data_IF_722309409201
#
_entry.id   IF_722309409201
#
_cell.length_a   1.000
_cell.length_b   1.000
_cell.length_c   1.000
_cell.angle_alpha   90.00
_cell.angle_beta   90.00
_cell.angle_gamma   90.00
#
_symmetry.space_group_name_H-M   'P 1'
#
loop_
_entity.id
_entity.type
_entity.pdbx_description
1 polymer ?
#
# COMPACT_ATOMS: atom_id res chain seq x y z
N UNK A 1 11.72 -40.29 3.53
CA UNK A 1 12.29 -38.52 3.98
C UNK A 1 11.63 -37.78 2.35
N UNK A 2 11.69 -36.94 2.54
CA UNK A 2 11.00 -36.48 1.40
C UNK A 2 10.78 -35.00 2.15
N UNK A 3 9.73 -34.20 0.90
CA UNK A 3 9.23 -32.49 0.81
C UNK A 3 7.94 -32.24 0.69
N UNK A 4 7.75 -31.17 1.15
CA UNK A 4 6.34 -30.76 1.49
C UNK A 4 5.98 -29.98 -0.16
N UNK A 5 4.57 -30.56 -0.28
CA UNK A 5 4.02 -29.98 -1.93
C UNK A 5 3.53 -28.73 -1.47
N UNK A 6 2.60 -28.97 -0.31
CA UNK A 6 1.39 -28.09 0.13
C UNK A 6 1.75 -28.35 1.58
N UNK A 7 0.83 -26.73 2.37
CA UNK A 7 0.41 -26.70 3.64
C UNK A 7 -0.59 -26.00 3.95
N UNK A 8 -1.83 -26.61 4.08
CA UNK A 8 -3.07 -25.43 4.97
C UNK A 8 -3.66 -25.97 6.50
N UNK A 9 -4.40 -24.61 7.10
CA UNK A 9 -4.91 -24.71 8.08
C UNK A 9 -6.74 -25.49 7.76
N UNK A 10 -6.92 -26.94 8.11
CA UNK A 10 -8.59 -26.70 8.16
C UNK A 10 -9.04 -26.91 9.40
N UNK A 11 -10.34 -26.74 9.30
CA UNK A 11 -10.82 -25.95 10.84
C UNK A 11 -11.02 -27.19 11.73
N UNK A 12 -11.38 -28.21 11.09
CA UNK A 12 -11.75 -29.77 11.64
C UNK A 12 -10.28 -30.10 12.43
N UNK A 13 -9.56 -30.37 11.63
CA UNK A 13 -8.05 -31.56 11.36
C UNK A 13 -6.95 -31.10 11.65
N UNK A 14 -7.11 -29.51 11.96
CA UNK A 14 -6.29 -28.87 12.15
C UNK A 14 -4.69 -28.55 10.51
N UNK A 15 -3.53 -28.59 11.18
CA UNK A 15 -2.92 -28.62 10.16
C UNK A 15 -2.76 -29.40 9.51
N UNK A 16 -3.05 -29.34 7.87
CA UNK A 16 -3.18 -30.61 6.90
C UNK A 16 -1.85 -30.20 5.62
N UNK A 17 -0.93 -31.48 5.85
CA UNK A 17 0.40 -31.07 4.91
C UNK A 17 0.43 -32.41 3.76
N UNK A 18 0.68 -31.88 2.15
CA UNK A 18 0.82 -32.95 1.26
C UNK A 18 2.27 -33.01 1.06
N UNK A 19 2.80 -34.55 1.18
CA UNK A 19 4.25 -34.67 1.23
C UNK A 19 4.52 -35.29 -0.35
N UNK A 20 5.42 -35.33 -0.98
CA UNK A 20 5.94 -36.19 -1.92
C UNK A 20 7.19 -36.48 -0.80
N UNK A 21 6.57 -38.44 -0.66
CA UNK A 21 7.42 -39.18 -0.10
C UNK A 21 9.27 -39.13 -1.68
N UNK A 22 10.17 -39.63 -0.98
CA UNK A 22 10.91 -39.40 -1.87
C UNK A 22 12.00 -40.51 -2.02
N UNK A 23 11.93 -41.12 -0.16
CA UNK A 23 12.96 -41.98 0.10
C UNK A 23 12.22 -42.65 1.29
N UNK A 24 12.22 -44.17 1.13
CA UNK A 24 11.89 -44.63 2.89
C UNK A 24 10.52 -44.89 2.59
N UNK A 25 9.60 -45.40 3.49
CA UNK A 25 7.99 -45.50 3.34
C UNK A 25 8.06 -45.00 4.90
N UNK A 26 6.75 -43.98 4.25
CA UNK A 26 5.99 -43.10 5.55
C UNK A 26 4.79 -44.22 6.10
N UNK A 27 4.51 -44.25 7.31
CA UNK A 27 3.36 -45.14 7.85
C UNK A 27 2.77 -44.13 9.00
N UNK A 28 1.34 -44.50 8.91
CA UNK A 28 0.68 -44.45 10.18
C UNK A 28 1.33 -44.11 11.25
N UNK A 29 1.21 -42.99 12.22
CA UNK A 29 1.91 -43.42 13.38
C UNK A 29 3.63 -42.91 13.62
N UNK A 30 4.43 -43.11 12.64
CA UNK A 30 5.23 -42.59 12.64
C UNK A 30 5.23 -41.28 13.25
N UNK A 31 6.33 -40.86 13.98
CA UNK A 31 6.61 -39.11 14.60
C UNK A 31 7.68 -38.40 13.26
N UNK A 32 7.36 -37.47 12.72
CA UNK A 32 7.70 -37.04 11.76
C UNK A 32 8.37 -35.48 12.19
N UNK A 33 9.00 -34.73 11.65
CA UNK A 33 9.76 -33.57 11.61
C UNK A 33 9.73 -32.93 9.86
N UNK A 34 8.83 -31.64 9.80
CA UNK A 34 8.73 -31.12 8.59
C UNK A 34 9.10 -29.71 8.85
N UNK A 35 10.02 -29.36 7.97
CA UNK A 35 10.54 -27.72 8.62
C UNK A 35 11.21 -27.71 10.10
N UNK A 36 10.54 -27.24 10.38
CA UNK A 36 10.78 -26.49 11.82
C UNK A 36 9.57 -27.12 13.18
N UNK A 37 9.00 -27.70 11.91
CA UNK A 37 7.49 -28.53 13.02
C UNK A 37 7.75 -30.08 13.31
N UNK A 38 6.90 -30.44 14.68
CA UNK A 38 7.03 -31.70 14.66
C UNK A 38 5.48 -32.31 15.02
N UNK A 39 5.71 -33.13 14.63
CA UNK A 39 4.11 -34.45 14.92
C UNK A 39 4.22 -35.81 14.71
N UNK A 40 2.91 -36.15 14.62
CA UNK A 40 3.18 -37.53 14.31
C UNK A 40 2.34 -37.63 13.75
N UNK A 41 1.81 -38.84 12.11
CA UNK A 41 1.35 -38.81 11.28
C UNK A 41 0.12 -39.48 12.00
N UNK A 42 -1.04 -38.83 11.87
CA UNK A 42 -2.92 -39.47 12.54
C UNK A 42 -3.27 -39.85 11.30
N UNK A 43 -3.64 -39.44 10.27
CA UNK A 43 -4.10 -39.72 8.98
C UNK A 43 -3.29 -40.08 7.77
N UNK A 44 -3.11 -40.59 6.89
CA UNK A 44 -2.64 -40.70 6.09
C UNK A 44 -3.35 -41.14 4.69
N UNK A 45 -3.44 -40.20 3.46
CA UNK A 45 -4.26 -40.08 2.92
C UNK A 45 -3.52 -40.37 1.41
N UNK A 46 -3.96 -41.10 0.44
CA UNK A 46 -3.32 -40.93 -0.85
C UNK A 46 -3.61 -39.89 -2.55
N UNK A 47 -3.54 -39.68 -2.97
CA UNK A 47 -4.11 -38.82 -4.17
C UNK A 47 -5.24 -38.93 -4.50
N UNK A 48 -6.09 -40.09 -4.43
CA UNK A 48 -7.84 -40.03 -4.46
C UNK A 48 -8.73 -39.86 -3.14
N UNK A 49 -7.87 -39.90 -2.25
CA UNK A 49 -8.10 -39.02 -0.98
C UNK A 49 -8.82 -40.59 0.03
N UNK A 50 -8.76 -41.24 -0.04
CA UNK A 50 -8.47 -42.86 0.83
C UNK A 50 -7.71 -42.72 1.61
N UNK A 51 -7.63 -43.72 2.56
CA UNK A 51 -7.12 -43.69 3.94
C UNK A 51 -6.35 -45.02 3.66
N UNK A 52 -4.57 -44.76 4.12
CA UNK A 52 -3.92 -45.61 3.61
C UNK A 52 -2.72 -45.91 4.79
N UNK A 53 -2.64 -47.04 4.92
CA UNK A 53 -1.34 -47.31 6.59
C UNK A 53 -0.01 -46.60 6.25
N UNK A 54 0.65 -46.93 4.78
CA UNK A 54 1.85 -46.44 4.40
C UNK A 54 2.01 -45.96 2.73
N UNK A 55 2.76 -45.35 2.91
CA UNK A 55 2.85 -44.61 1.57
C UNK A 55 4.03 -44.97 0.81
N UNK A 56 4.80 -45.48 -0.24
CA UNK A 56 6.13 -45.76 -0.70
C UNK A 56 6.63 -44.45 -1.42
N UNK A 57 7.98 -44.29 -2.02
CA UNK A 57 8.27 -43.38 -2.72
C UNK A 57 7.67 -42.87 -4.06
N UNK A 58 7.86 -41.69 -4.84
CA UNK A 58 7.28 -40.77 -5.76
C UNK A 58 5.80 -40.82 -5.45
N UNK A 59 5.24 -40.95 -4.63
CA UNK A 59 3.18 -41.04 -3.78
C UNK A 59 3.16 -39.69 -3.29
N UNK A 60 2.60 -38.78 -3.45
CA UNK A 60 2.26 -37.80 -2.98
C UNK A 60 0.71 -38.27 -1.96
N UNK A 61 0.80 -37.88 -0.77
CA UNK A 61 -0.15 -38.39 0.54
C UNK A 61 -0.16 -37.06 1.29
N UNK A 62 -1.41 -36.81 1.37
CA UNK A 62 -1.76 -35.99 2.49
C UNK A 62 -1.93 -36.43 4.09
N UNK A 63 -1.09 -35.82 5.21
CA UNK A 63 -0.80 -35.92 6.13
C UNK A 63 -1.37 -34.83 7.24
N UNK A 64 -1.88 -35.28 8.60
CA UNK A 64 -2.04 -34.60 9.63
C UNK A 64 -1.36 -35.14 10.59
N UNK A 65 -1.65 -33.86 11.87
CA UNK A 65 -0.80 -34.19 13.34
C UNK A 65 0.51 -33.60 13.57
N UNK A 66 0.59 -32.61 12.49
CA UNK A 66 1.95 -31.77 12.81
C UNK A 66 1.32 -31.00 13.95
N UNK A 67 2.03 -30.11 14.82
CA UNK A 67 2.01 -29.05 15.79
C UNK A 67 1.77 -27.76 14.84
N UNK A 68 2.12 -27.29 13.44
CA UNK A 68 1.72 -26.25 12.89
C UNK A 68 2.01 -26.15 11.39
N UNK A 69 1.62 -25.39 10.55
CA UNK A 69 1.66 -25.48 9.27
C UNK A 69 2.94 -25.28 8.50
N UNK A 70 3.67 -26.14 8.09
CA UNK A 70 5.27 -25.86 7.21
C UNK A 70 5.08 -25.32 6.12
N UNK A 71 6.31 -24.67 5.59
CA UNK A 71 6.20 -24.04 3.90
C UNK A 71 6.63 -25.09 3.40
N UNK A 72 5.64 -24.85 1.53
CA UNK A 72 6.31 -25.54 0.68
C UNK A 72 7.62 -25.45 0.72
N UNK A 73 8.37 -27.05 0.17
CA UNK A 73 9.75 -27.02 -0.22
C UNK A 73 10.49 -27.84 1.08
N UNK A 74 9.94 -27.42 2.03
CA UNK A 74 10.27 -28.17 3.47
C UNK A 74 10.60 -29.60 3.44
N UNK A 75 11.66 -30.11 4.22
CA UNK A 75 12.19 -31.04 4.04
C UNK A 75 11.49 -31.91 5.37
N UNK A 76 11.03 -32.74 5.01
CA UNK A 76 10.74 -34.17 6.17
C UNK A 76 11.50 -34.99 6.42
N UNK A 77 11.60 -35.83 7.72
CA UNK A 77 11.81 -36.95 7.86
C UNK A 77 11.09 -37.59 8.76
N UNK A 78 11.21 -39.11 9.10
CA UNK A 78 10.15 -40.14 9.93
C UNK A 78 11.61 -40.02 10.84
N UNK A 79 11.09 -40.40 12.24
CA UNK A 79 12.36 -40.48 13.49
C UNK A 79 11.87 -41.63 14.20
N UNK A 80 12.71 -42.45 15.26
CA UNK A 80 11.85 -43.57 15.75
C UNK A 80 11.37 -43.71 16.99
N UNK A 81 11.42 -41.99 17.29
CA UNK A 81 10.87 -41.40 18.50
C UNK A 81 10.39 -40.09 18.61
N UNK A 82 9.15 -40.00 19.25
CA UNK A 82 8.59 -38.45 19.23
C UNK A 82 9.52 -37.87 20.06
N UNK A 83 10.82 -38.23 20.58
CA UNK A 83 11.32 -37.76 21.49
C UNK A 83 12.68 -36.70 20.71
N UNK A 84 13.20 -37.46 19.79
CA UNK A 84 13.31 -37.07 18.77
C UNK A 84 13.40 -36.37 18.27
N UNK A 85 12.12 -36.15 17.51
CA UNK A 85 11.38 -35.78 16.65
C UNK A 85 11.43 -34.29 16.92
N UNK A 86 10.60 -33.73 18.29
CA UNK A 86 11.00 -32.63 19.34
C UNK A 86 12.24 -32.02 19.16
N UNK A 87 13.01 -32.45 19.48
CA UNK A 87 14.33 -32.03 19.74
C UNK A 87 15.13 -31.26 18.70
N UNK A 88 14.81 -32.08 17.40
CA UNK A 88 15.22 -31.91 16.01
C UNK A 88 14.39 -30.33 15.48
N UNK A 89 13.17 -30.71 15.79
CA UNK A 89 12.07 -29.53 15.41
C UNK A 89 12.56 -28.13 16.43
N UNK A 90 12.88 -27.81 17.30
CA UNK A 90 12.95 -27.24 18.70
C UNK A 90 14.37 -26.84 17.99
N UNK A 91 15.44 -27.57 18.17
CA UNK A 91 16.63 -26.90 17.56
C UNK A 91 16.66 -26.08 15.94
N UNK A 92 15.42 -26.36 15.20
CA UNK A 92 15.67 -25.69 14.04
C UNK A 92 14.91 -24.62 14.30
N UNK A 93 13.61 -24.58 14.95
CA UNK A 93 12.91 -23.06 14.96
C UNK A 93 13.91 -22.08 16.13
N UNK A 94 14.40 -22.88 17.29
CA UNK A 94 15.50 -21.91 17.48
C UNK A 94 16.35 -21.13 16.38
N UNK A 95 17.48 -21.52 15.60
CA UNK A 95 17.96 -21.58 14.70
C UNK A 95 17.54 -20.41 13.55
N UNK A 96 16.09 -20.79 12.93
CA UNK A 96 15.09 -19.51 12.40
C UNK A 96 14.78 -18.32 13.07
N UNK A 97 14.73 -18.65 14.69
CA UNK A 97 14.44 -17.53 15.44
C UNK A 97 15.48 -16.43 15.66
N UNK A 98 17.08 -16.87 15.74
CA UNK A 98 18.23 -16.17 15.53
C UNK A 98 18.19 -16.15 14.53
N UNK A 99 17.92 -16.21 13.74
CA UNK A 99 17.96 -15.94 11.79
C UNK A 99 17.28 -14.22 11.55
N UNK A 100 16.14 -14.75 12.23
CA UNK A 100 14.81 -13.31 12.21
C UNK A 100 15.03 -12.51 12.87
N UNK A 101 16.34 -12.44 14.36
CA UNK A 101 15.90 -11.05 15.33
C UNK A 101 17.11 -10.62 14.73
N UNK A 102 18.07 -10.95 13.95
CA UNK A 102 19.26 -10.55 13.40
C UNK A 102 18.87 -9.37 12.17
N UNK A 103 17.51 -9.74 11.75
CA UNK A 103 17.71 -8.00 10.68
C UNK A 103 16.54 -7.64 11.18
N UNK A 104 15.93 -7.45 12.34
CA UNK A 104 14.99 -6.48 12.88
C UNK A 104 15.79 -5.23 14.47
N UNK A 105 16.91 -5.10 13.94
CA UNK A 105 16.93 -4.26 15.45
C UNK A 105 17.34 -2.51 14.60
N UNK A 106 16.15 -2.17 13.63
CA UNK A 106 16.55 -0.77 13.19
C UNK A 106 16.71 0.19 14.50
N UNK A 107 17.74 0.83 14.38
CA UNK A 107 18.04 1.78 15.27
C UNK A 107 17.34 2.81 15.40
N UNK A 108 17.42 3.52 17.09
CA UNK A 108 16.31 4.79 17.19
C UNK A 108 16.79 6.44 15.87
N UNK A 109 17.72 6.13 15.44
CA UNK A 109 18.00 7.36 14.28
C UNK A 109 16.93 6.82 12.75
N UNK A 110 17.24 5.41 12.73
CA UNK A 110 16.38 5.24 11.74
C UNK A 110 15.40 5.73 12.18
N UNK A 111 14.35 5.41 13.15
CA UNK A 111 12.89 5.80 13.70
C UNK A 111 12.71 7.47 13.61
N UNK A 112 13.92 7.72 13.98
CA UNK A 112 13.75 9.44 13.85
C UNK A 112 14.01 9.97 12.46
N UNK A 113 14.69 9.21 11.37
CA UNK A 113 14.17 9.68 10.01
C UNK A 113 13.02 9.31 9.58
N UNK A 114 12.65 8.21 9.74
CA UNK A 114 11.24 8.14 9.49
C UNK A 114 10.35 8.81 9.77
N UNK A 115 10.33 9.12 11.04
CA UNK A 115 9.28 10.51 11.87
C UNK A 115 9.23 11.42 10.92
N UNK A 116 10.02 12.34 10.70
CA UNK A 116 10.98 12.97 10.14
C UNK A 116 10.50 12.87 8.53
N UNK A 117 10.42 12.36 8.08
CA UNK A 117 10.12 12.41 6.66
C UNK A 117 8.51 11.85 6.04
N UNK A 118 7.49 12.41 7.40
CA UNK A 118 6.39 12.04 6.85
C UNK A 118 5.53 11.13 6.18
N UNK A 119 6.45 10.06 6.46
CA UNK A 119 5.71 8.45 5.02
C UNK A 119 5.10 8.32 5.57
N UNK A 120 4.14 8.34 4.81
CA UNK A 120 2.68 7.69 4.64
C UNK A 120 2.77 6.16 5.19
N UNK A 121 1.89 5.37 5.94
CA UNK A 121 1.95 3.47 5.94
C UNK A 121 0.39 3.00 5.72
N UNK A 122 0.67 2.00 5.48
CA UNK A 122 -0.74 0.97 5.25
C UNK A 122 -0.44 -0.04 5.30
N UNK A 123 -0.96 0.03 6.81
CA UNK A 123 -0.94 -1.24 7.70
C UNK A 123 -1.70 -2.91 7.01
N UNK A 124 -0.94 -3.85 6.84
CA UNK A 124 -1.68 -4.50 6.54
C UNK A 124 -1.76 -6.10 7.14
N UNK A 125 -3.10 -6.79 7.17
CA UNK A 125 -3.26 -8.15 7.86
C UNK A 125 -3.61 -9.33 6.66
N UNK A 126 -2.81 -9.81 6.62
CA UNK A 126 -2.99 -10.73 5.62
C UNK A 126 -3.71 -12.39 5.81
N UNK A 127 -4.40 -12.69 5.09
CA UNK A 127 -5.09 -13.86 5.66
C UNK A 127 -5.09 -15.15 3.90
N UNK A 128 -4.93 -16.45 4.02
CA UNK A 128 -4.26 -16.94 2.53
C UNK A 128 -5.22 -18.57 3.11
N UNK A 129 -5.19 -19.04 1.84
CA UNK A 129 -6.42 -20.52 1.73
C UNK A 129 -4.53 -21.53 2.89
N UNK A 130 -3.35 -21.19 1.83
CA UNK A 130 -2.17 -22.10 2.00
C UNK A 130 -0.96 -21.45 2.00
N UNK A 131 0.10 -21.96 2.82
CA UNK A 131 1.46 -21.23 3.23
C UNK A 131 1.87 -20.61 1.89
N UNK A 132 2.12 -21.31 0.78
CA UNK A 132 2.45 -20.79 -0.68
C UNK A 132 1.79 -19.49 -0.96
N UNK A 133 0.82 -19.44 -0.91
CA UNK A 133 -0.02 -18.28 -1.24
C UNK A 133 0.28 -17.46 -0.11
N UNK A 134 0.68 -17.48 1.21
CA UNK A 134 1.03 -16.71 1.96
C UNK A 134 2.09 -15.77 1.57
N UNK A 135 3.28 -16.63 1.21
CA UNK A 135 4.46 -15.78 0.86
C UNK A 135 4.57 -15.08 -0.38
N UNK A 136 4.17 -15.59 -1.46
CA UNK A 136 3.58 -15.12 -2.78
C UNK A 136 2.91 -14.06 -2.71
N UNK A 137 1.74 -13.85 -2.02
CA UNK A 137 1.25 -12.58 -1.65
C UNK A 137 2.08 -11.16 -0.79
N UNK A 138 2.61 -11.60 0.22
CA UNK A 138 3.31 -10.93 1.08
C UNK A 138 4.93 -10.33 0.36
N UNK A 139 5.20 -11.29 -0.15
CA UNK A 139 6.63 -10.89 -1.09
C UNK A 139 5.89 -10.02 -2.69
N UNK A 140 4.99 -10.14 -3.20
CA UNK A 140 4.02 -9.27 -4.15
C UNK A 140 4.47 -8.06 -3.26
N UNK A 141 3.21 -7.85 -2.77
CA UNK A 141 3.01 -6.28 -1.53
C UNK A 141 4.19 -5.64 -1.59
N UNK A 142 5.58 -6.37 -1.20
CA UNK A 142 6.76 -5.82 -0.42
C UNK A 142 7.28 -5.31 -1.53
N UNK A 143 7.06 -5.75 -2.53
CA UNK A 143 7.68 -5.01 -3.93
C UNK A 143 7.18 -4.07 -4.35
N UNK A 144 6.07 -3.72 -4.05
CA UNK A 144 4.99 -2.43 -4.38
C UNK A 144 6.24 -1.50 -3.90
N UNK A 145 6.48 -0.37 -5.01
CA UNK A 145 7.79 0.50 -4.51
C UNK A 145 6.78 1.95 -5.25
N UNK A 146 6.28 2.88 -4.22
CA UNK A 146 5.42 4.14 -3.92
C UNK A 146 5.95 5.44 -3.49
N UNK A 147 6.57 6.14 -3.93
CA UNK A 147 7.71 7.19 -3.58
C UNK A 147 7.06 7.67 -2.27
N UNK A 148 7.21 8.17 -1.19
CA UNK A 148 6.40 8.62 0.26
C UNK A 148 5.42 7.43 1.11
N UNK A 149 5.13 6.42 0.37
CA UNK A 149 4.46 5.39 1.17
C UNK A 149 4.51 4.01 1.32
N UNK A 150 5.06 3.48 2.44
CA UNK A 150 5.45 2.26 2.62
C UNK A 150 4.36 1.35 3.21
N UNK A 151 4.59 0.10 3.07
CA UNK A 151 3.39 -1.20 3.57
C UNK A 151 4.54 -1.69 4.56
N UNK A 152 3.26 -2.14 5.27
CA UNK A 152 3.63 -2.22 6.79
C UNK A 152 2.72 -3.88 6.93
N UNK A 153 3.25 -5.24 6.70
CA UNK A 153 2.69 -6.11 6.67
C UNK A 153 2.89 -6.66 8.26
N UNK A 154 1.48 -6.26 9.16
CA UNK A 154 1.91 -6.86 11.02
C UNK A 154 1.38 -7.99 10.91
N UNK A 155 0.54 -8.68 10.53
CA UNK A 155 0.16 -10.35 10.54
C UNK A 155 0.07 -10.20 8.93
N UNK A 156 0.82 -11.87 9.04
CA UNK A 156 0.34 -12.47 7.63
C UNK A 156 -0.06 -14.53 8.65
N UNK A 157 -0.84 -15.10 7.99
CA UNK A 157 -1.05 -16.29 8.15
C UNK A 157 -1.93 -17.19 7.63
N UNK A 158 -2.31 -18.23 7.43
CA UNK A 158 -2.86 -18.98 7.05
C UNK A 158 -4.20 -19.58 7.43
N UNK A 159 -5.17 -20.09 7.24
CA UNK A 159 -6.68 -20.12 7.51
C UNK A 159 -7.73 -18.89 7.13
N UNK A 160 -8.87 -18.84 7.69
CA UNK A 160 -10.00 -17.70 7.79
C UNK A 160 -9.52 -16.42 8.32
N UNK A 161 -10.42 -15.77 7.73
CA UNK A 161 -10.14 -14.24 8.78
C UNK A 161 -10.90 -14.57 10.24
N UNK A 162 -10.08 -14.37 11.19
CA UNK A 162 -11.14 -14.14 12.57
C UNK A 162 -11.24 -12.65 13.21
N UNK A 163 -12.15 -12.62 14.23
CA UNK A 163 -12.49 -11.90 15.17
C UNK A 163 -11.05 -11.20 15.59
N UNK A 164 -10.46 -11.74 15.97
CA UNK A 164 -8.76 -11.72 16.60
C UNK A 164 -8.16 -10.73 15.78
N UNK A 165 -8.06 -11.10 14.20
CA UNK A 165 -7.74 -10.57 13.12
C UNK A 165 -8.25 -9.26 13.13
N UNK A 166 -10.03 -9.19 13.33
CA UNK A 166 -10.63 -7.52 13.45
C UNK A 166 -10.10 -6.60 14.40
N UNK A 167 -9.81 -7.12 15.61
CA UNK A 167 -9.33 -6.12 16.64
C UNK A 167 -8.16 -5.77 16.50
N UNK A 168 -7.27 -7.01 15.82
CA UNK A 168 -5.65 -6.56 15.51
C UNK A 168 -5.80 -5.41 14.77
N UNK A 169 -6.45 -5.45 13.39
CA UNK A 169 -6.54 -4.84 12.13
C UNK A 169 -6.93 -2.73 13.33
N UNK A 170 -7.85 -3.23 14.04
CA UNK A 170 -8.27 -1.94 14.87
C UNK A 170 -7.13 -1.33 15.39
N UNK A 171 -6.82 -2.15 16.34
CA UNK A 171 -5.62 -1.40 17.19
C UNK A 171 -4.41 -1.03 16.68
N UNK A 172 -3.81 -1.46 15.40
CA UNK A 172 -3.39 -1.16 14.06
C UNK A 172 -3.88 -0.19 13.08
N UNK A 173 -4.61 0.14 13.06
CA UNK A 173 -4.86 1.03 11.96
C UNK A 173 -5.15 0.18 10.54
N UNK A 174 -5.20 -1.00 10.58
CA UNK A 174 -5.31 -2.19 9.58
C UNK A 174 -5.63 -2.43 8.72
N UNK A 175 -6.00 -2.59 7.05
CA UNK A 175 -6.52 -3.48 6.24
C UNK A 175 -6.39 -4.93 6.25
N UNK A 176 -7.64 -5.48 5.72
CA UNK A 176 -8.06 -7.38 6.21
C UNK A 176 -7.69 -7.47 4.56
N UNK A 177 -6.29 -8.15 4.23
CA UNK A 177 -6.52 -8.82 3.03
C UNK A 177 -6.65 -10.03 2.93
N UNK A 178 -7.71 -11.15 2.58
CA UNK A 178 -8.18 -12.67 2.10
C UNK A 178 -7.84 -12.55 0.62
N UNK A 179 -6.81 -13.68 0.88
CA UNK A 179 -6.64 -14.45 -0.46
C UNK A 179 -7.18 -15.76 -0.21
N UNK A 180 -7.93 -15.86 -1.28
CA UNK A 180 -8.91 -17.21 -1.44
C UNK A 180 -9.66 -18.04 -0.18
N UNK A 181 -9.63 -16.73 1.07
CA UNK A 181 -10.51 -17.05 1.78
C UNK A 181 -11.49 -16.25 2.22
N UNK A 182 -12.63 -16.12 2.84
CA UNK A 182 -13.29 -15.60 3.41
C UNK A 182 -13.81 -15.41 4.71
N UNK A 183 -14.12 -14.01 5.64
CA UNK A 183 -14.30 -14.59 7.07
C UNK A 183 -16.03 -15.24 7.19
N UNK A 184 -16.36 -15.34 8.42
CA UNK A 184 -17.63 -15.73 8.91
C UNK A 184 -18.39 -14.43 8.74
N UNK A 185 -20.31 -14.98 8.93
CA UNK A 185 -20.90 -13.43 8.47
C UNK A 185 -20.57 -13.27 10.01
N UNK A 186 -20.09 -13.55 10.98
CA UNK A 186 -19.92 -12.88 12.57
C UNK A 186 -19.04 -12.15 12.37
N UNK A 187 -17.90 -12.29 11.90
CA UNK A 187 -16.16 -11.85 11.69
C UNK A 187 -16.96 -10.30 10.77
N UNK A 188 -17.89 -10.80 9.04
CA UNK A 188 -17.66 -9.59 9.12
C UNK A 188 -18.65 -8.54 9.78
N UNK A 189 -19.82 -8.70 10.43
CA UNK A 189 -20.43 -7.80 11.06
C UNK A 189 -19.77 -7.07 12.22
N UNK A 190 -18.53 -8.17 12.87
CA UNK A 190 -17.68 -7.24 14.07
C UNK A 190 -16.96 -6.48 13.47
N UNK A 191 -16.18 -6.88 11.97
CA UNK A 191 -15.60 -5.69 10.76
C UNK A 191 -16.06 -4.50 10.94
N UNK A 192 -17.33 -4.78 10.70
CA UNK A 192 -18.11 -3.13 10.07
C UNK A 192 -18.46 -2.81 11.52
N UNK A 193 -18.60 -2.70 12.11
CA UNK A 193 -18.80 -2.12 13.66
C UNK A 193 -17.52 -1.44 14.22
N UNK A 194 -16.43 -2.36 13.83
CA UNK A 194 -15.17 -1.53 13.94
C UNK A 194 -15.10 -0.41 12.69
N UNK A 195 -15.52 -0.66 12.01
CA UNK A 195 -15.18 0.48 10.27
C UNK A 195 -13.87 -0.56 10.05
N UNK A 196 -13.88 -2.09 10.08
CA UNK A 196 -12.64 -2.39 9.10
C UNK A 196 -12.74 -2.80 8.30
N UNK A 197 -12.21 -2.08 7.17
CA UNK A 197 -11.96 -3.36 5.86
C UNK A 197 -11.66 -4.23 5.65
N UNK A 198 -12.13 -5.35 4.74
CA UNK A 198 -12.09 -6.25 4.26
C UNK A 198 -12.12 -6.77 2.97
N UNK A 199 -10.72 -6.81 2.21
CA UNK A 199 -10.16 -7.21 0.84
C UNK A 199 -10.60 -8.50 0.76
N UNK A 200 -11.25 -9.31 -0.50
CA UNK A 200 -10.96 -10.51 -0.50
C UNK A 200 -10.79 -10.75 -2.26
N UNK A 201 -9.63 -11.30 -2.11
CA UNK A 201 -9.42 -11.52 -3.77
C UNK A 201 -9.01 -12.85 -4.00
N UNK A 202 -9.06 -13.42 -5.36
CA UNK A 202 -8.40 -14.97 -5.93
C UNK A 202 -7.31 -14.67 -6.64
N UNK A 203 -6.79 -13.27 -7.22
CA UNK A 203 -5.78 -13.47 -8.07
C UNK A 203 -5.06 -12.25 -7.32
N UNK A 204 -3.37 -12.51 -7.46
CA UNK A 204 -2.56 -11.85 -6.88
C UNK A 204 -2.40 -10.20 -7.71
N UNK A 205 -2.48 -10.42 -8.69
CA UNK A 205 -1.81 -8.86 -9.53
C UNK A 205 -3.21 -7.80 -9.00
N UNK A 206 -4.85 -8.25 -9.07
CA UNK A 206 -5.67 -7.61 -8.40
C UNK A 206 -5.19 -6.97 -7.01
N UNK A 207 -4.52 -7.93 -6.02
CA UNK A 207 -4.14 -6.95 -4.72
C UNK A 207 -2.88 -6.09 -5.14
N UNK A 208 -1.91 -6.18 -6.07
CA UNK A 208 -1.00 -5.34 -6.01
C UNK A 208 -1.63 -3.93 -6.72
N UNK A 209 -2.91 -3.85 -7.45
CA UNK A 209 -3.13 -2.75 -8.56
C UNK A 209 -3.83 -2.35 -7.54
N UNK A 210 -4.50 -2.92 -6.54
CA UNK A 210 -5.62 -1.94 -5.39
C UNK A 210 -4.71 -1.04 -4.32
N UNK A 211 -3.89 -2.25 -4.09
CA UNK A 211 -2.78 -1.68 -2.94
C UNK A 211 -2.03 -0.56 -3.44
N UNK A 212 -1.55 -0.64 -4.72
CA UNK A 212 -0.60 0.57 -5.33
C UNK A 212 -1.44 1.78 -5.86
N UNK A 213 -3.37 1.63 -6.26
CA UNK A 213 -4.02 2.67 -6.52
C UNK A 213 -3.75 3.09 -5.37
N UNK A 214 -4.09 2.71 -4.36
CA UNK A 214 -4.14 3.32 -2.81
C UNK A 214 -3.34 4.06 -2.19
N UNK A 215 -2.25 3.27 -2.74
CA UNK A 215 -0.86 4.34 -1.82
C UNK A 215 -1.00 5.73 -3.13
N UNK A 216 -0.75 5.73 -4.62
CA UNK A 216 -0.77 6.61 -5.29
C UNK A 216 -1.80 7.70 -4.54
N UNK A 217 -2.89 7.23 -4.47
CA UNK A 217 -4.28 8.00 -3.58
C UNK A 217 -3.97 8.48 -2.61
N UNK A 218 -3.30 8.29 -1.71
CA UNK A 218 -2.62 9.00 -0.42
C UNK A 218 -1.53 9.65 -0.53
N UNK A 219 -1.07 9.86 -1.38
CA UNK A 219 0.23 11.02 -2.08
C UNK A 219 -0.58 12.49 -1.28
N UNK A 220 -0.09 13.40 -1.26
CA UNK A 220 -0.67 14.88 -1.14
C UNK A 220 -0.64 15.14 -2.98
N UNK A 221 -1.20 16.01 -3.45
CA UNK A 221 -1.49 16.30 -4.07
C UNK A 221 -0.17 17.51 -4.60
N UNK A 222 0.40 17.07 -5.18
CA UNK A 222 1.60 17.91 -5.48
C UNK A 222 1.13 19.07 -6.79
N UNK A 223 1.51 20.38 -6.99
CA UNK A 223 1.17 21.74 -7.23
C UNK A 223 2.16 21.95 -8.08
N UNK A 224 2.22 22.20 -9.15
CA UNK A 224 3.00 22.98 -10.21
C UNK A 224 2.41 24.44 -10.42
N UNK A 225 3.63 25.46 -10.69
CA UNK A 225 3.09 25.97 -11.01
C UNK A 225 3.19 26.61 -13.04
N UNK A 226 1.71 26.67 -13.56
CA UNK A 226 1.81 26.45 -14.73
C UNK A 226 1.05 28.48 -15.18
N UNK A 227 2.22 28.66 -15.78
CA UNK A 227 1.93 30.17 -16.22
C UNK A 227 0.98 30.20 -17.48
N UNK A 228 0.10 30.83 -17.32
CA UNK A 228 -1.32 30.54 -18.10
C UNK A 228 -0.87 32.12 -19.61
N UNK A 229 -0.39 33.43 -18.88
CA UNK A 229 0.26 34.40 -19.73
C UNK A 229 1.10 35.59 -19.33
N UNK A 230 0.90 36.92 -19.89
CA UNK A 230 1.61 38.02 -19.36
C UNK A 230 0.72 39.36 -19.91
N UNK A 231 1.00 39.83 -19.15
CA UNK A 231 0.37 41.39 -19.67
C UNK A 231 1.32 42.26 -19.36
N UNK A 232 1.67 43.98 -20.16
CA UNK A 232 2.27 45.13 -19.64
C UNK A 232 1.55 45.97 -19.48
N UNK A 233 1.40 46.84 -18.03
CA UNK A 233 0.58 47.90 -18.08
C UNK A 233 0.84 49.28 -18.69
N UNK A 234 -0.15 49.54 -19.11
CA UNK A 234 0.04 50.58 -20.45
C UNK A 234 -0.59 51.92 -19.58
N UNK A 235 -1.72 52.16 -18.86
CA UNK A 235 -2.27 53.05 -18.16
C UNK A 235 -2.32 52.31 -17.09
N UNK A 236 -3.04 53.69 -16.34
CA UNK A 236 -3.31 53.53 -14.51
C UNK A 236 -4.43 54.45 -14.60
N UNK A 237 -5.90 53.30 -14.00
CA UNK A 237 -6.79 54.63 -13.87
C UNK A 237 -7.72 54.45 -12.37
N UNK A 238 -6.97 55.59 -11.98
CA UNK A 238 -7.97 56.22 -10.68
C UNK A 238 -9.20 55.98 -10.21
N UNK A 239 -9.93 54.78 -9.83
CA UNK A 239 -11.23 55.01 -9.12
C UNK A 239 -11.89 55.30 -7.57
N UNK A 240 -11.96 56.32 -7.18
CA UNK A 240 -12.56 56.53 -5.62
C UNK A 240 -13.08 55.28 -4.77
N UNK A 241 -13.74 54.63 -5.58
CA UNK A 241 -14.64 53.40 -5.20
C UNK A 241 -13.72 52.13 -4.80
N UNK A 242 -12.82 51.63 -5.57
CA UNK A 242 -12.33 50.63 -6.29
C UNK A 242 -10.79 50.24 -5.93
N UNK A 243 -10.27 51.96 -5.95
CA UNK A 243 -8.58 52.15 -5.98
C UNK A 243 -8.08 51.92 -7.67
N UNK A 244 -6.82 51.58 -7.93
CA UNK A 244 -6.37 51.82 -8.48
C UNK A 244 -6.55 50.55 -9.92
N UNK A 245 -6.86 51.03 -11.16
CA UNK A 245 -6.77 49.90 -12.29
C UNK A 245 -5.76 50.06 -13.07
N UNK A 246 -4.99 48.63 -13.34
CA UNK A 246 -3.97 48.74 -13.79
C UNK A 246 -4.61 48.30 -15.71
N UNK A 247 -4.87 49.23 -16.41
CA UNK A 247 -4.69 48.67 -17.87
C UNK A 247 -3.82 48.38 -18.43
N UNK A 248 -4.17 47.30 -19.16
CA UNK A 248 -2.76 46.24 -19.51
C UNK A 248 -3.08 45.75 -20.88
N UNK A 249 -2.29 45.30 -21.43
CA UNK A 249 -2.01 45.05 -22.75
C UNK A 249 -1.77 43.39 -22.35
N UNK A 250 -2.82 42.82 -23.24
CA UNK A 250 -1.85 41.34 -22.48
C UNK A 250 -1.03 40.70 -24.01
N UNK A 251 0.02 40.40 -23.76
CA UNK A 251 1.48 40.47 -24.30
C UNK A 251 1.76 38.48 -24.94
N UNK A 252 1.20 37.87 -24.19
CA UNK A 252 1.20 36.12 -24.51
C UNK A 252 0.24 35.72 -23.48
N UNK A 253 -0.26 34.62 -23.91
CA UNK A 253 -1.49 33.58 -23.50
C UNK A 253 -2.63 34.27 -23.29
N UNK A 254 -2.97 33.86 -21.50
CA UNK A 254 -4.12 34.40 -21.37
C UNK A 254 -4.25 34.82 -19.65
N UNK A 255 -4.78 36.00 -19.71
CA UNK A 255 -5.30 36.44 -18.13
C UNK A 255 -6.37 36.12 -18.05
N UNK A 256 -6.78 35.42 -16.70
CA UNK A 256 -7.88 34.52 -16.19
C UNK A 256 -8.32 35.44 -15.19
N UNK A 257 -9.59 35.59 -14.88
CA UNK A 257 -10.35 36.09 -13.09
C UNK A 257 -9.96 35.14 -12.50
N UNK A 258 -9.70 35.43 -11.01
CA UNK A 258 -8.66 34.74 -9.83
C UNK A 258 -8.07 33.79 -10.36
N UNK A 259 -7.23 34.47 -11.43
CA UNK A 259 -5.87 33.36 -11.37
C UNK A 259 -4.48 34.08 -10.81
N UNK A 260 -3.56 33.56 -10.26
CA UNK A 260 -1.87 33.98 -9.24
C UNK A 260 -1.49 34.91 -10.51
N UNK A 261 -1.05 36.28 -9.94
CA UNK A 261 -0.45 37.08 -10.49
C UNK A 261 0.73 37.98 -9.88
N UNK A 262 1.91 38.04 -10.22
CA UNK A 262 3.51 38.47 -10.15
C UNK A 262 3.43 39.69 -11.16
N UNK A 263 3.66 40.55 -9.86
CA UNK A 263 3.60 41.99 -10.44
C UNK A 263 5.60 41.97 -10.45
N UNK A 264 5.83 42.03 -11.74
CA UNK A 264 7.66 42.57 -12.34
C UNK A 264 7.57 43.88 -12.63
N UNK A 265 8.67 44.47 -12.02
CA UNK A 265 9.62 45.76 -11.87
C UNK A 265 10.67 45.94 -12.34
N UNK A 266 11.21 45.93 -13.65
CA UNK A 266 12.71 46.53 -13.97
C UNK A 266 13.09 44.84 -13.54
N UNK A 267 12.43 43.16 -13.85
CA UNK A 267 12.88 42.20 -13.34
C UNK A 267 12.76 41.51 -12.46
N UNK A 268 11.93 42.55 -11.35
CA UNK A 268 12.25 42.27 -9.63
C UNK A 268 10.64 41.92 -9.52
N UNK A 269 10.23 40.89 -8.87
CA UNK A 269 9.21 40.56 -8.84
C UNK A 269 8.85 41.37 -7.50
N UNK A 270 8.12 42.18 -7.74
CA UNK A 270 7.23 42.72 -6.32
C UNK A 270 6.64 42.86 -5.03
N UNK A 271 5.50 41.80 -6.12
CA UNK A 271 4.46 40.98 -5.09
C UNK A 271 3.94 39.96 -5.82
N UNK A 272 3.21 39.06 -5.18
CA UNK A 272 2.48 37.81 -6.18
C UNK A 272 0.91 37.81 -5.09
N UNK A 273 0.13 37.82 -5.60
CA UNK A 273 -1.67 37.95 -5.12
C UNK A 273 -2.14 37.24 -5.92
N UNK A 274 -3.65 37.66 -6.26
CA UNK A 274 -4.34 37.38 -7.02
C UNK A 274 -5.22 38.24 -7.67
N UNK A 275 -5.86 37.93 -9.01
CA UNK A 275 -6.47 39.27 -10.13
C UNK A 275 -7.63 38.96 -9.22
N UNK A 276 -8.40 40.03 -8.68
CA UNK A 276 -9.65 40.42 -8.19
C UNK A 276 -10.46 40.38 -9.25
N UNK A 277 -10.40 41.26 -9.95
CA UNK A 277 -11.23 41.55 -11.16
C UNK A 277 -10.79 41.33 -12.79
N UNK A 278 -11.81 41.87 -14.08
CA UNK A 278 -11.00 42.04 -15.45
C UNK A 278 -11.99 42.40 -15.95
N UNK A 279 -12.12 43.72 -16.54
CA UNK A 279 -12.80 44.52 -16.97
C UNK A 279 -12.84 44.70 -18.81
N UNK A 280 -13.47 44.75 -19.72
CA UNK A 280 -12.96 44.92 -20.78
C UNK A 280 -14.47 46.01 -21.19
N UNK A 281 -13.57 47.23 -21.86
CA UNK A 281 -14.52 48.45 -21.27
C UNK A 281 -15.72 48.58 -20.20
N UNK A 282 -16.91 48.59 -20.43
CA UNK A 282 -17.91 48.19 -19.26
C UNK A 282 -18.38 47.12 -18.45
N UNK A 283 -17.48 45.83 -19.54
CA UNK A 283 -18.05 44.50 -19.18
C UNK A 283 -17.06 44.07 -18.52
N UNK A 284 -17.19 43.50 -17.07
CA UNK A 284 -16.41 41.94 -16.47
C UNK A 284 -16.49 40.78 -17.71
N UNK A 285 -15.19 40.36 -17.75
CA UNK A 285 -15.06 39.37 -18.08
C UNK A 285 -14.34 38.33 -17.39
N UNK A 286 -14.08 37.26 -17.66
CA UNK A 286 -13.77 36.06 -16.94
C UNK A 286 -11.87 35.50 -17.50
N UNK A 287 -11.72 35.79 -18.57
CA UNK A 287 -10.38 36.21 -19.49
C UNK A 287 -10.38 36.85 -20.26
N UNK A 288 -8.93 36.97 -20.85
CA UNK A 288 -8.63 38.06 -21.87
C UNK A 288 -7.57 37.47 -22.51
N UNK A 289 -7.79 37.21 -23.89
CA UNK A 289 -6.54 36.39 -24.46
C UNK A 289 -5.49 37.90 -25.20
N UNK A 290 -4.53 36.93 -25.31
CA UNK A 290 -2.97 37.59 -26.07
C UNK A 290 -3.90 38.87 -27.42
N UNK A 291 -3.25 39.77 -26.83
CA UNK A 291 -3.76 41.07 -28.59
C UNK A 291 -4.78 41.86 -28.00
N UNK A 292 -5.43 42.09 -26.88
CA UNK A 292 -6.43 42.65 -26.47
C UNK A 292 -6.16 43.44 -25.36
N UNK A 293 -6.39 44.59 -24.96
CA UNK A 293 -6.54 45.35 -23.79
C UNK A 293 -7.66 45.09 -22.51
N UNK A 294 -7.41 45.47 -21.39
CA UNK A 294 -8.31 45.13 -20.41
C UNK A 294 -7.82 45.48 -18.93
N UNK A 295 -8.87 46.10 -17.87
CA UNK A 295 -8.51 47.01 -16.82
C UNK A 295 -8.17 45.71 -15.64
N UNK A 296 -7.60 45.17 -14.88
CA UNK A 296 -7.23 44.49 -13.77
C UNK A 296 -7.06 45.22 -12.39
N UNK A 297 -8.17 44.68 -11.65
CA UNK A 297 -7.82 44.77 -10.27
C UNK A 297 -7.17 44.05 -9.64
N UNK A 298 -6.29 43.73 -8.18
CA UNK A 298 -5.36 42.65 -7.74
C UNK A 298 -5.91 43.03 -6.12
N UNK A 299 -5.77 41.80 -5.64
CA UNK A 299 -6.65 41.72 -4.40
C UNK A 299 -5.13 42.75 -3.33
N UNK A 300 -5.20 43.94 -2.37
CA UNK A 300 -4.75 43.90 -1.58
C UNK A 300 -3.73 44.58 -1.74
N UNK A 301 -3.10 44.91 -3.90
CA UNK A 301 -2.04 46.05 -4.29
C UNK A 301 -2.40 46.50 -5.40
N UNK A 302 -2.47 47.84 -5.03
CA UNK A 302 -2.67 48.73 -5.60
C UNK A 302 -1.52 49.99 -6.70
N UNK A 303 -0.03 49.76 -5.66
CA UNK A 303 0.83 50.81 -6.39
C UNK A 303 2.11 49.89 -7.79
N UNK A 304 0.70 50.07 -8.49
CA UNK A 304 1.09 50.14 -10.39
C UNK A 304 2.02 50.74 -10.52
N UNK A 305 2.66 50.66 -11.53
CA UNK A 305 3.35 52.05 -12.51
C UNK A 305 3.16 51.45 -13.70
N UNK A 306 3.06 52.37 -14.86
CA UNK A 306 3.15 51.76 -16.31
C UNK A 306 4.68 51.65 -16.52
N UNK A 307 4.52 50.45 -17.94
CA UNK A 307 5.87 49.35 -17.87
C UNK A 307 5.89 47.91 -16.74
N UNK A 308 4.92 48.20 -15.97
CA UNK A 308 5.09 47.05 -14.69
C UNK A 308 4.81 45.75 -16.00
N UNK A 309 4.84 44.93 -15.36
CA UNK A 309 4.43 43.53 -16.71
C UNK A 309 3.59 42.30 -14.89
N UNK A 310 2.72 42.07 -15.73
CA UNK A 310 1.75 40.97 -15.21
C UNK A 310 1.95 39.64 -15.04
N UNK A 311 2.55 38.66 -14.54
CA UNK A 311 2.78 37.03 -15.06
C UNK A 311 1.34 36.33 -14.49
N UNK A 312 0.72 35.95 -14.97
CA UNK A 312 -0.25 35.21 -14.78
C UNK A 312 -0.19 33.62 -14.85
N UNK A 313 -1.03 32.81 -13.43
CA UNK A 313 -0.03 31.64 -13.23
C UNK A 313 -1.33 30.96 -12.57
N UNK A 314 -1.54 29.55 -12.42
CA UNK A 314 -2.33 28.83 -11.53
C UNK A 314 -1.55 27.69 -11.02
N UNK A 315 -1.66 27.09 -10.16
CA UNK A 315 -1.69 26.24 -9.23
C UNK A 315 -2.19 24.87 -10.21
N UNK A 316 -1.51 23.94 -10.87
CA UNK A 316 -2.57 23.22 -11.26
C UNK A 316 -1.55 21.17 -10.68
N UNK A 317 -2.47 20.45 -10.12
CA UNK A 317 -2.32 19.65 -9.79
C UNK A 317 -1.69 18.34 -10.77
N UNK A 318 -0.04 18.22 -10.31
CA UNK A 318 -0.07 17.23 -11.39
C UNK A 318 -0.17 15.91 -11.08
N UNK A 319 -0.82 15.45 -11.98
CA UNK A 319 -1.45 13.59 -11.89
C UNK A 319 -0.33 12.83 -12.14
N UNK A 320 0.43 12.64 -11.09
CA UNK A 320 0.70 11.07 -11.11
C UNK A 320 0.66 9.73 -11.88
N UNK A 321 1.17 9.61 -12.60
CA UNK A 321 0.73 8.50 -14.10
C UNK A 321 0.71 6.91 -13.40
#
# INVERSE_FOLDING_TARGET
MGSVIEARLDKSKGPVVTLLIQNGTLRLGDPIVVGSFSGKVRTLRDDAGNEVVSAEPSKPVEVTGLDDVPVAGDKFMAFESEKEAKSVAMKRRETERGKKFAHKALSLDEIFEQIKEGRKEINIILKTDVKGSEEAVKNALLKINVEGVKINVIRSGVGTITESDVVLANASNAIIIGFNVSPSKQTKETAKSYGIDIRLYNIIYKVVEEIEAAMKGMLDPEFEEKILGSAEIRKIFKFSKVGNIAGVYVTDGIVKNNANVRVIRDGKILIDTKISSIQRGKDQAKEVKKGFECGITLEKYDDFKEGDTFEVYVMEQVKHA
#
